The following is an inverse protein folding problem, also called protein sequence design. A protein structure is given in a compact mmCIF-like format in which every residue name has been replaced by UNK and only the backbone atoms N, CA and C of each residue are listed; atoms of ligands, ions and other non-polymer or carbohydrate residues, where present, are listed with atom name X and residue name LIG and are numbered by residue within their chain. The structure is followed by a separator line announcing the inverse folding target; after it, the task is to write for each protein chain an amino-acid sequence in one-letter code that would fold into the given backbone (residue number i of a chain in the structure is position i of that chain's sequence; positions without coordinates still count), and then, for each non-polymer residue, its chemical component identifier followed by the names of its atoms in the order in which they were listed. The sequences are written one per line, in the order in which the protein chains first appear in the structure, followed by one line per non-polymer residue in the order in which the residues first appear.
data_IF_897716025228
#
_entry.id   IF_897716025228
#
_cell.length_a   1.000
_cell.length_b   1.000
_cell.length_c   1.000
_cell.angle_alpha   90.00
_cell.angle_beta   90.00
_cell.angle_gamma   90.00
#
_symmetry.space_group_name_H-M   'P 1'
#
loop_
_entity.id
_entity.type
_entity.pdbx_description
1 polymer ?
#
# COMPACT_ATOMS: atom_id res chain seq x y z
N UNK A 1 11.79 -32.26 19.14
CA UNK A 1 12.10 -33.51 18.66
C UNK A 1 11.07 -34.89 18.89
N UNK A 2 10.39 -35.15 18.12
CA UNK A 2 9.13 -36.19 18.50
C UNK A 2 9.35 -37.71 18.41
N UNK A 3 10.68 -37.95 18.18
CA UNK A 3 10.75 -39.28 17.71
C UNK A 3 11.56 -40.19 19.31
N UNK A 4 12.55 -39.44 20.21
CA UNK A 4 12.87 -40.27 21.03
C UNK A 4 11.72 -41.15 22.11
N UNK A 5 12.10 -42.21 21.74
CA UNK A 5 11.91 -43.69 22.59
C UNK A 5 11.03 -44.82 21.71
N UNK A 6 10.57 -44.59 20.19
CA UNK A 6 9.76 -45.65 19.25
C UNK A 6 10.32 -46.22 18.15
N UNK A 7 10.87 -47.40 17.99
CA UNK A 7 11.26 -48.28 16.29
C UNK A 7 10.49 -48.10 15.08
N UNK A 8 9.62 -46.72 14.94
CA UNK A 8 8.53 -46.16 13.75
C UNK A 8 9.28 -45.19 12.86
N UNK A 9 9.84 -46.09 11.93
CA UNK A 9 10.55 -44.81 10.79
C UNK A 9 9.22 -44.43 10.64
N UNK A 10 9.56 -42.91 10.68
CA UNK A 10 8.59 -41.83 10.08
C UNK A 10 9.28 -40.78 9.16
N UNK A 11 8.36 -41.68 7.77
CA UNK A 11 9.10 -40.49 6.75
C UNK A 11 7.75 -39.35 6.28
N UNK A 12 8.05 -38.18 6.09
CA UNK A 12 7.51 -37.26 6.00
C UNK A 12 7.09 -37.14 4.55
N UNK A 13 6.20 -37.54 4.25
CA UNK A 13 5.08 -37.06 2.83
C UNK A 13 4.53 -35.61 2.53
N UNK A 14 5.04 -35.21 1.66
CA UNK A 14 4.23 -34.01 0.88
C UNK A 14 3.04 -34.64 0.42
N UNK A 15 1.57 -34.14 1.13
CA UNK A 15 0.37 -34.85 0.87
C UNK A 15 0.24 -33.41 -0.09
N UNK A 16 0.92 -32.83 -0.24
CA UNK A 16 0.59 -31.44 -1.77
C UNK A 16 1.48 -30.34 -1.62
N UNK A 17 1.82 -30.15 -3.46
CA UNK A 17 2.43 -29.29 -3.23
C UNK A 17 1.80 -27.91 -3.38
N UNK A 18 2.07 -26.87 -2.73
CA UNK A 18 1.24 -25.43 -2.90
C UNK A 18 2.62 -24.90 -4.19
N UNK A 19 2.33 -24.72 -5.36
CA UNK A 19 3.24 -23.41 -6.14
C UNK A 19 2.81 -21.81 -5.57
N UNK A 20 4.09 -21.65 -4.85
CA UNK A 20 3.85 -20.06 -4.99
C UNK A 20 4.23 -19.49 -6.23
N UNK A 21 3.57 -18.71 -6.45
CA UNK A 21 3.84 -17.91 -7.73
C UNK A 21 5.37 -17.24 -7.93
N UNK A 22 5.53 -17.56 -8.91
CA UNK A 22 7.12 -17.21 -9.33
C UNK A 22 7.26 -15.67 -9.56
N UNK A 23 6.92 -15.20 -8.26
CA UNK A 23 7.66 -13.50 -8.33
C UNK A 23 9.28 -13.99 -8.09
N UNK A 24 9.46 -13.20 -9.72
CA UNK A 24 11.13 -13.24 -9.77
C UNK A 24 11.73 -12.57 -8.99
N UNK A 25 12.66 -12.55 -8.88
CA UNK A 25 13.52 -12.02 -7.26
C UNK A 25 13.44 -10.46 -7.63
N UNK A 26 13.47 -9.89 -8.17
CA UNK A 26 13.04 -8.42 -8.35
C UNK A 26 11.77 -7.61 -8.46
N UNK A 27 10.52 -8.70 -8.38
CA UNK A 27 9.31 -8.63 -7.74
C UNK A 27 8.65 -9.44 -6.92
N UNK A 28 9.14 -9.61 -5.80
CA UNK A 28 9.04 -9.96 -4.67
C UNK A 28 8.37 -9.13 -3.61
N UNK A 29 7.22 -8.91 -3.47
CA UNK A 29 6.29 -7.88 -2.86
C UNK A 29 6.62 -7.71 -1.74
N UNK A 30 7.22 -8.65 -0.83
CA UNK A 30 7.70 -8.34 0.72
C UNK A 30 9.05 -7.60 0.55
N UNK A 31 9.88 -7.88 -0.87
CA UNK A 31 10.98 -7.53 -1.02
C UNK A 31 11.09 -5.74 -1.00
N UNK A 32 9.95 -5.73 -2.09
CA UNK A 32 9.57 -4.04 -2.49
C UNK A 32 9.10 -3.56 -1.25
N UNK A 33 8.32 -4.13 -0.19
CA UNK A 33 7.82 -3.72 1.04
C UNK A 33 8.79 -3.28 1.79
N UNK A 34 10.03 -3.70 1.89
CA UNK A 34 10.96 -4.40 2.72
C UNK A 34 11.95 -2.58 2.52
N UNK A 35 11.93 -2.68 0.74
CA UNK A 35 12.58 -1.35 0.64
C UNK A 35 12.04 -0.16 0.40
N UNK A 36 10.94 -0.05 0.39
CA UNK A 36 10.16 1.28 0.76
C UNK A 36 10.01 1.52 1.92
N UNK A 37 10.11 0.90 3.47
CA UNK A 37 10.19 0.79 4.88
C UNK A 37 11.19 1.26 4.82
N UNK A 38 12.65 0.71 4.11
CA UNK A 38 14.24 1.31 4.36
C UNK A 38 14.55 2.61 3.85
N UNK A 39 13.66 2.98 2.59
CA UNK A 39 13.77 4.23 2.01
C UNK A 39 13.05 5.28 2.96
N UNK A 40 12.02 4.93 3.92
CA UNK A 40 11.52 5.34 4.73
C UNK A 40 12.14 6.14 5.66
N UNK A 41 12.74 5.08 6.14
CA UNK A 41 13.88 5.20 7.45
C UNK A 41 14.95 6.10 7.11
N UNK A 42 16.00 5.84 6.34
CA UNK A 42 17.12 6.64 5.56
C UNK A 42 16.30 8.22 5.65
N UNK A 43 15.51 8.38 4.91
CA UNK A 43 15.39 9.86 5.25
C UNK A 43 14.80 10.64 6.34
N UNK A 44 14.06 9.92 7.14
CA UNK A 44 13.01 10.37 8.03
C UNK A 44 14.01 10.37 9.72
N UNK A 45 15.38 9.85 9.42
CA UNK A 45 15.95 9.37 11.00
C UNK A 45 15.37 8.33 12.38
N UNK A 46 14.13 8.60 12.30
CA UNK A 46 13.04 7.81 13.36
C UNK A 46 12.24 6.89 12.76
N UNK A 47 12.07 6.32 13.56
CA UNK A 47 11.13 4.97 13.03
C UNK A 47 10.06 4.76 13.87
N UNK A 48 8.63 5.19 13.66
CA UNK A 48 7.21 4.55 14.50
C UNK A 48 7.53 3.10 14.18
N UNK A 49 6.75 3.10 15.88
CA UNK A 49 7.31 1.19 16.30
C UNK A 49 6.19 0.21 15.72
N UNK A 50 5.36 0.39 14.66
CA UNK A 50 4.68 -0.35 13.88
C UNK A 50 5.56 -0.63 12.47
N UNK A 51 6.31 0.42 12.40
CA UNK A 51 7.02 0.24 11.07
C UNK A 51 8.48 -0.25 11.51
N UNK A 52 9.15 -0.68 12.29
CA UNK A 52 10.03 -1.18 13.17
C UNK A 52 9.62 -2.67 13.26
N UNK A 53 8.74 -3.17 13.76
CA UNK A 53 7.73 -4.28 14.19
C UNK A 53 7.79 -4.84 12.78
N UNK A 54 7.01 -4.31 11.69
CA UNK A 54 7.34 -5.00 10.52
C UNK A 54 8.51 -5.07 9.44
N UNK A 55 9.31 -4.20 9.90
CA UNK A 55 10.33 -4.34 9.21
C UNK A 55 11.53 -5.89 9.90
N UNK A 56 11.19 -5.84 11.20
CA UNK A 56 11.48 -7.27 11.79
C UNK A 56 10.82 -8.45 11.32
N UNK A 57 9.87 -8.44 11.05
CA UNK A 57 9.39 -9.64 10.74
C UNK A 57 9.68 -9.81 8.96
N UNK A 58 9.65 -8.72 8.45
CA UNK A 58 10.06 -8.96 7.00
C UNK A 58 11.54 -9.03 7.14
N UNK A 59 12.40 -9.14 8.11
CA UNK A 59 14.03 -9.70 7.53
C UNK A 59 13.87 -11.40 8.43
N UNK A 60 12.87 -11.86 8.96
CA UNK A 60 13.21 -12.70 9.28
C UNK A 60 13.28 -13.72 8.91
N UNK A 61 14.91 -14.56 8.82
CA UNK A 61 14.88 -15.84 8.21
C UNK A 61 14.45 -16.97 8.32
N UNK A 62 13.97 -17.12 9.80
CA UNK A 62 13.15 -17.88 10.49
C UNK A 62 11.99 -18.35 10.60
N UNK A 63 10.99 -17.18 10.08
CA UNK A 63 9.55 -17.68 10.50
C UNK A 63 9.19 -17.08 9.46
N UNK A 64 9.74 -16.32 8.81
CA UNK A 64 9.11 -15.27 7.67
C UNK A 64 8.00 -14.29 7.62
N UNK A 65 6.98 -14.19 6.42
CA UNK A 65 6.10 -14.13 6.72
C UNK A 65 5.02 -14.97 7.02
N UNK A 66 4.48 -15.34 8.00
CA UNK A 66 3.88 -16.41 8.55
C UNK A 66 2.75 -15.92 8.59
N UNK A 67 2.23 -14.80 9.14
CA UNK A 67 0.86 -14.06 9.09
C UNK A 67 0.97 -12.87 9.05
N UNK A 68 -0.12 -12.28 8.96
CA UNK A 68 -0.06 -10.83 7.99
C UNK A 68 0.46 -10.37 6.75
N UNK A 69 0.13 -11.14 5.76
CA UNK A 69 0.65 -11.18 3.94
C UNK A 69 0.43 -9.35 3.62
N UNK A 70 -0.30 -8.77 4.12
CA UNK A 70 -0.46 -7.12 3.94
C UNK A 70 0.69 -6.60 4.91
N UNK A 71 0.70 -5.05 4.17
CA UNK A 71 1.10 -3.76 5.15
C UNK A 71 -0.26 -2.97 5.82
N UNK A 72 -0.14 -3.48 7.22
CA UNK A 72 -1.57 -3.46 8.05
C UNK A 72 -0.88 -1.48 8.44
N UNK A 73 -1.70 -1.23 8.29
CA UNK A 73 -1.58 0.29 9.66
C UNK A 73 -1.82 0.60 10.33
N UNK A 74 -1.38 0.93 11.59
CA UNK A 74 -1.50 0.63 13.07
C UNK A 74 -3.24 0.73 13.42
N UNK A 75 -4.17 1.40 12.68
CA UNK A 75 -5.12 1.20 13.15
C UNK A 75 -6.19 0.71 12.01
N UNK A 76 -5.30 -0.26 11.10
CA UNK A 76 -6.19 -1.50 10.36
C UNK A 76 -6.00 -2.48 10.97
N UNK A 77 -7.17 -3.37 10.71
CA UNK A 77 -7.49 -4.53 11.44
C UNK A 77 -6.93 -5.57 10.45
N UNK A 78 -6.07 -6.68 10.56
CA UNK A 78 -6.34 -8.02 9.72
C UNK A 78 -7.95 -8.24 9.26
N UNK A 79 -7.89 -9.44 8.13
CA UNK A 79 -9.50 -9.84 7.84
C UNK A 79 -9.66 -11.04 7.92
N UNK A 80 -10.81 -11.47 7.69
CA UNK A 80 -11.16 -13.14 7.03
C UNK A 80 -11.96 -12.97 6.30
N UNK A 81 -12.44 -13.66 5.35
CA UNK A 81 -13.39 -14.15 4.09
C UNK A 81 -14.70 -14.28 5.12
N UNK A 82 -15.63 -13.60 4.07
CA UNK A 82 -16.86 -13.35 4.77
C UNK A 82 -17.58 -14.96 4.13
N UNK A 83 -18.98 -15.58 4.66
CA UNK A 83 -19.57 -16.60 4.03
C UNK A 83 -20.00 -16.73 2.63
N UNK A 84 -20.00 -15.59 1.71
CA UNK A 84 -20.17 -15.80 0.46
C UNK A 84 -19.03 -15.35 -0.31
N UNK A 85 -17.87 -15.51 0.00
CA UNK A 85 -16.30 -15.33 -0.82
C UNK A 85 -16.40 -16.23 -2.02
N UNK A 86 -16.06 -15.51 -3.29
CA UNK A 86 -16.04 -16.51 -4.23
C UNK A 86 -14.35 -17.00 -4.67
N UNK A 87 -13.66 -16.90 -3.29
CA UNK A 87 -11.71 -16.89 -3.62
C UNK A 87 -11.70 -18.34 -2.35
N UNK A 88 -12.84 -18.50 -1.50
CA UNK A 88 -12.57 -19.02 -0.47
C UNK A 88 -13.49 -19.46 0.57
N UNK A 89 -13.99 -20.57 1.43
CA UNK A 89 -14.73 -20.73 2.49
C UNK A 89 -14.58 -19.48 3.64
N UNK A 90 -15.42 -19.03 4.61
CA UNK A 90 -15.71 -18.54 5.21
C UNK A 90 -14.41 -18.46 6.45
N UNK A 91 -13.74 -17.75 6.79
CA UNK A 91 -12.84 -18.05 7.68
C UNK A 91 -11.33 -17.84 7.15
N UNK A 92 -11.47 -17.80 5.86
CA UNK A 92 -9.79 -18.41 4.88
C UNK A 92 -9.34 -16.60 5.95
N UNK A 93 -7.90 -17.57 6.41
CA UNK A 93 -7.04 -16.39 6.57
C UNK A 93 -6.23 -15.37 5.75
N UNK A 94 -6.11 -13.80 5.91
CA UNK A 94 -5.35 -13.25 4.67
C UNK A 94 -4.62 -14.19 4.22
N UNK A 95 -3.52 -14.68 4.59
CA UNK A 95 -2.38 -15.57 3.70
C UNK A 95 -2.69 -16.89 2.87
N UNK A 96 -4.17 -17.14 3.54
CA UNK A 96 -4.97 -18.34 2.38
C UNK A 96 -5.15 -16.89 1.57
N UNK A 97 -6.33 -16.64 1.60
CA UNK A 97 -6.84 -15.00 0.29
C UNK A 97 -5.36 -15.00 -0.35
N UNK A 98 -4.58 -14.56 -0.18
CA UNK A 98 -3.59 -13.88 -1.06
C UNK A 98 -3.02 -15.24 -2.17
N UNK A 99 -2.69 -16.65 -1.10
CA UNK A 99 -2.37 -17.10 -1.96
C UNK A 99 -3.26 -18.29 -3.68
N UNK A 100 -4.75 -18.10 -2.75
CA UNK A 100 -5.67 -18.15 -3.68
C UNK A 100 -5.65 -17.49 -4.92
N UNK A 101 -5.71 -15.73 -4.28
CA UNK A 101 -5.43 -14.72 -5.26
C UNK A 101 -4.40 -14.94 -6.51
N UNK A 102 -2.94 -15.13 -5.05
CA UNK A 102 -1.92 -15.33 -6.52
C UNK A 102 -1.50 -16.19 -7.40
N UNK A 103 -2.06 -17.32 -6.88
CA UNK A 103 -2.24 -18.39 -7.67
C UNK A 103 -2.89 -18.07 -9.04
N UNK A 104 -4.20 -17.98 -8.71
CA UNK A 104 -5.19 -16.90 -10.14
C UNK A 104 -4.53 -16.43 -10.69
N UNK A 105 -4.06 -15.39 -10.43
CA UNK A 105 -3.04 -14.40 -11.36
C UNK A 105 -1.95 -15.01 -12.01
N UNK A 106 -1.31 -15.93 -11.59
CA UNK A 106 -0.35 -17.21 -12.29
C UNK A 106 -0.37 -17.58 -12.83
N UNK A 107 -1.85 -18.49 -12.83
CA UNK A 107 -2.70 -19.28 -13.70
C UNK A 107 -3.37 -18.54 -15.09
N UNK A 108 -3.53 -17.01 -15.11
CA UNK A 108 -3.56 -16.05 -15.66
C UNK A 108 -2.53 -15.81 -16.63
N UNK A 109 -1.26 -15.49 -15.75
CA UNK A 109 0.03 -15.27 -16.62
C UNK A 109 0.36 -16.30 -17.20
N UNK A 110 0.07 -17.23 -17.17
CA UNK A 110 0.55 -18.77 -18.25
C UNK A 110 -0.64 -19.31 -18.77
N UNK A 111 -1.87 -18.66 -19.09
CA UNK A 111 -2.80 -18.93 -19.88
C UNK A 111 -2.63 -19.29 -21.18
N UNK A 112 -2.78 -20.66 -21.83
CA UNK A 112 -2.53 -20.84 -23.14
C UNK A 112 -2.99 -19.87 -24.23
N UNK A 113 -4.27 -19.62 -24.02
CA UNK A 113 -4.96 -19.13 -24.78
C UNK A 113 -4.50 -17.27 -24.42
N UNK A 114 -3.51 -16.80 -25.69
CA UNK A 114 -2.93 -15.06 -25.92
C UNK A 114 -4.25 -14.53 -25.11
N UNK A 115 -5.27 -13.97 -25.55
CA UNK A 115 -6.66 -13.28 -24.98
C UNK A 115 -6.99 -13.39 -23.34
N UNK A 116 -6.55 -14.59 -23.11
CA UNK A 116 -6.64 -14.25 -21.44
C UNK A 116 -5.41 -14.37 -20.57
N UNK A 117 -4.12 -13.95 -21.34
CA UNK A 117 -2.77 -14.11 -20.67
C UNK A 117 -2.68 -12.38 -19.81
N UNK A 118 -2.26 -12.30 -18.67
CA UNK A 118 -1.38 -11.31 -18.04
C UNK A 118 -0.41 -10.99 -18.44
N UNK A 119 -0.21 -11.60 -19.77
CA UNK A 119 0.97 -11.42 -20.15
C UNK A 119 1.44 -9.76 -20.58
N UNK A 120 1.68 -8.37 -20.42
CA UNK A 120 1.99 -7.39 -21.47
C UNK A 120 3.17 -7.63 -22.50
N UNK A 121 2.49 -8.00 -23.63
CA UNK A 121 3.39 -8.40 -25.03
C UNK A 121 3.45 -7.26 -25.86
N UNK A 122 4.57 -6.65 -26.04
CA UNK A 122 4.26 -5.85 -27.51
C UNK A 122 3.63 -5.89 -28.32
N UNK A 123 3.13 -5.03 -28.82
CA UNK A 123 2.97 -3.76 -28.39
C UNK A 123 1.87 -3.17 -27.72
N UNK A 124 1.05 -4.42 -26.79
CA UNK A 124 -0.16 -4.10 -25.90
C UNK A 124 0.84 -3.80 -24.25
N UNK A 125 0.55 -2.69 -23.72
CA UNK A 125 1.67 -2.47 -22.24
C UNK A 125 0.37 -2.63 -21.90
N UNK A 126 -0.72 -3.43 -21.42
CA UNK A 126 -1.89 -3.30 -20.57
C UNK A 126 -2.63 -4.56 -20.87
N UNK A 127 -2.99 -5.56 -19.75
CA UNK A 127 -3.99 -6.76 -19.87
C UNK A 127 -4.45 -6.93 -18.44
N UNK A 128 -4.53 -6.14 -17.63
CA UNK A 128 -5.68 -6.22 -16.32
C UNK A 128 -6.46 -4.85 -16.66
N UNK A 129 -7.75 -5.45 -16.43
CA UNK A 129 -8.42 -3.76 -16.55
C UNK A 129 -9.23 -3.43 -14.96
N UNK A 130 -8.93 -2.31 -14.87
CA UNK A 130 -9.99 -1.61 -13.71
C UNK A 130 -11.51 -2.62 -13.42
N UNK A 131 -12.45 -2.69 -13.85
CA UNK A 131 -13.30 -3.36 -14.28
C UNK A 131 -13.04 -5.04 -13.09
N UNK A 132 -11.86 -5.39 -13.54
CA UNK A 132 -11.50 -7.00 -12.49
C UNK A 132 -11.06 -6.84 -11.49
N UNK A 133 -10.79 -5.34 -10.65
CA UNK A 133 -10.65 -4.98 -9.58
C UNK A 133 -12.16 -4.68 -8.98
N UNK A 134 -13.37 -3.83 -9.64
CA UNK A 134 -14.61 -3.43 -9.30
C UNK A 134 -15.31 -4.24 -8.91
N UNK A 135 -15.15 -5.58 -9.47
CA UNK A 135 -16.06 -6.72 -9.25
C UNK A 135 -15.85 -7.70 -7.91
N UNK A 136 -14.61 -6.94 -7.45
CA UNK A 136 -15.13 -8.05 -5.85
C UNK A 136 -15.27 -6.59 -4.59
N UNK A 137 -16.17 -7.05 -4.20
CA UNK A 137 -16.20 -6.10 -2.54
C UNK A 137 -15.60 -6.01 -1.47
N UNK A 138 -15.27 -7.45 -1.68
CA UNK A 138 -14.09 -7.53 -0.05
C UNK A 138 -12.41 -6.95 -0.47
N UNK A 139 -12.59 -5.96 1.22
CA UNK A 139 -11.39 -5.69 0.88
C UNK A 139 -10.27 -6.49 0.66
N UNK A 140 -10.47 -7.42 1.41
CA UNK A 140 -9.31 -8.39 1.28
C UNK A 140 -8.43 -8.94 0.19
N UNK A 141 -9.86 -9.46 -0.83
CA UNK A 141 -9.20 -9.88 -2.16
C UNK A 141 -8.99 -8.62 -2.68
N UNK A 142 -9.52 -7.55 -2.93
CA UNK A 142 -8.81 -6.73 -3.53
C UNK A 142 -7.66 -6.17 -3.22
N UNK A 143 -7.22 -6.29 -2.06
CA UNK A 143 -5.56 -6.27 -1.10
C UNK A 143 -4.61 -7.28 -1.97
N UNK A 144 -5.28 -8.45 -1.83
CA UNK A 144 -4.45 -9.83 -2.33
C UNK A 144 -4.08 -9.28 -4.01
N UNK A 145 -5.34 -8.93 -4.66
CA UNK A 145 -5.15 -8.54 -6.21
C UNK A 145 -4.14 -6.94 -6.09
N UNK A 146 -3.90 -6.26 -5.51
CA UNK A 146 -2.88 -5.48 -5.46
C UNK A 146 -1.17 -5.79 -4.93
N UNK A 147 -1.38 -6.75 -4.06
CA UNK A 147 -0.22 -7.23 -4.00
C UNK A 147 0.42 -8.08 -4.95
N UNK A 148 -0.63 -8.71 -5.76
CA UNK A 148 0.47 -9.81 -6.85
C UNK A 148 0.54 -8.96 -8.20
N UNK A 149 -0.50 -7.86 -8.57
CA UNK A 149 -0.56 -7.68 -9.99
C UNK A 149 0.64 -6.42 -9.69
N UNK A 150 1.54 -7.35 -10.68
CA UNK A 150 3.08 -6.27 -11.72
C UNK A 150 1.90 -5.21 -11.90
N UNK A 151 3.19 -4.12 -11.95
CA UNK A 151 3.06 -2.72 -12.07
C UNK A 151 2.51 -2.30 -13.50
N UNK A 152 3.40 -3.04 -14.24
CA UNK A 152 3.57 -3.63 -15.60
C UNK A 152 1.83 -4.18 -16.70
N UNK A 153 1.33 -4.26 -15.59
CA UNK A 153 0.13 -5.35 -15.76
C UNK A 153 -1.37 -4.41 -16.13
N UNK A 154 -0.71 -3.03 -15.44
CA UNK A 154 -2.02 -2.29 -15.52
C UNK A 154 -1.90 -1.47 -16.59
N UNK A 155 -2.71 -0.96 -17.30
CA UNK A 155 -2.52 0.18 -18.67
C UNK A 155 -2.44 1.74 -17.53
N UNK A 156 -1.57 2.06 -18.51
CA UNK A 156 -0.91 3.85 -18.21
C UNK A 156 -2.23 4.62 -17.48
N UNK A 157 -3.06 4.62 -18.44
CA UNK A 157 -4.33 5.57 -18.62
C UNK A 157 -5.39 4.75 -16.86
N UNK A 158 -5.33 3.54 -16.93
CA UNK A 158 -5.68 2.75 -15.44
C UNK A 158 -5.51 3.33 -14.36
N UNK A 159 -4.11 3.52 -14.77
CA UNK A 159 -3.38 3.89 -13.16
C UNK A 159 -3.79 4.91 -12.26
N UNK A 160 -3.96 6.25 -13.10
CA UNK A 160 -4.56 7.08 -12.33
C UNK A 160 -6.43 6.81 -12.01
N UNK A 161 -7.01 6.12 -12.36
CA UNK A 161 -8.53 5.75 -12.61
C UNK A 161 -8.35 5.06 -11.38
N UNK A 162 -7.13 3.57 -10.95
CA UNK A 162 -7.04 2.98 -9.80
C UNK A 162 -7.12 3.53 -8.89
N UNK A 163 -5.90 4.62 -8.92
CA UNK A 163 -6.17 5.48 -7.67
C UNK A 163 -7.00 6.47 -7.25
N UNK A 164 -8.11 6.92 -8.19
CA UNK A 164 -9.19 7.57 -7.48
C UNK A 164 -9.90 6.19 -7.05
N UNK A 165 -9.99 5.26 -7.54
CA UNK A 165 -10.81 4.17 -6.98
C UNK A 165 -10.61 4.11 -5.70
N UNK A 166 -9.27 3.81 -5.30
CA UNK A 166 -8.78 3.18 -4.32
C UNK A 166 -9.00 3.98 -3.19
N UNK A 167 -8.61 5.53 -3.53
CA UNK A 167 -8.75 6.74 -3.08
C UNK A 167 -10.63 6.51 -2.21
N UNK A 168 -11.58 5.91 -2.89
CA UNK A 168 -12.62 6.34 -2.57
C UNK A 168 -13.05 4.79 -2.01
N UNK A 169 -12.63 3.93 -2.43
CA UNK A 169 -12.89 2.68 -1.89
C UNK A 169 -11.98 2.52 -0.35
N UNK A 170 -11.00 2.94 0.01
CA UNK A 170 -10.41 3.27 1.36
C UNK A 170 -11.20 3.94 2.22
N UNK A 171 -12.04 4.78 1.97
CA UNK A 171 -12.80 5.38 2.88
C UNK A 171 -14.21 4.65 3.48
N UNK A 172 -14.44 3.52 2.77
CA UNK A 172 -15.07 2.64 3.50
C UNK A 172 -14.70 1.66 4.81
N UNK A 173 -15.15 1.24 5.99
CA UNK A 173 -15.06 0.58 7.13
C UNK A 173 -14.39 -0.48 7.07
N UNK A 174 -15.09 -1.64 5.70
CA UNK A 174 -14.44 -2.79 5.34
C UNK A 174 -13.15 -2.76 4.69
N UNK A 175 -12.74 -1.28 4.08
CA UNK A 175 -11.90 -1.40 3.10
C UNK A 175 -10.05 -1.22 3.72
N UNK A 176 -9.93 -0.54 4.80
CA UNK A 176 -8.92 -0.04 5.50
C UNK A 176 -7.31 -0.86 5.28
N UNK A 177 -7.49 -2.22 5.55
CA UNK A 177 -6.95 -3.31 4.64
C UNK A 177 -6.07 -2.64 3.30
N UNK A 178 -6.39 -2.32 2.61
CA UNK A 178 -6.70 -1.55 1.08
C UNK A 178 -5.28 0.09 1.74
N UNK A 179 -5.18 0.30 2.52
CA UNK A 179 -4.39 1.89 2.46
C UNK A 179 -2.88 0.85 2.94
N UNK A 180 -2.38 0.18 2.95
CA UNK A 180 -0.80 -0.43 3.15
C UNK A 180 -0.75 -0.64 1.83
N UNK A 181 -1.59 -1.47 1.14
CA UNK A 181 -1.64 -1.74 -0.51
C UNK A 181 -1.24 -0.22 -1.24
N UNK A 182 -2.23 0.08 -1.12
CA UNK A 182 -2.17 1.80 -1.71
C UNK A 182 -0.81 2.64 -1.66
N UNK A 183 0.02 2.41 -0.19
CA UNK A 183 1.09 2.38 0.13
C UNK A 183 2.64 1.98 -0.68
N UNK A 184 2.10 1.34 -0.86
CA UNK A 184 3.29 -0.02 -2.06
C UNK A 184 2.71 0.19 -3.18
N UNK A 185 1.47 0.66 -3.74
CA UNK A 185 1.34 0.88 -4.80
C UNK A 185 1.65 2.29 -5.55
N UNK A 186 1.88 3.22 -4.92
CA UNK A 186 2.32 4.43 -5.07
C UNK A 186 3.50 4.41 -5.18
N UNK A 187 4.91 3.66 -4.18
CA UNK A 187 5.76 3.99 -3.76
C UNK A 187 6.59 2.50 -5.27
N UNK A 188 5.57 1.92 -5.71
CA UNK A 188 6.18 0.84 -6.75
C UNK A 188 5.89 1.80 -8.40
N UNK A 189 4.93 2.99 -8.59
CA UNK A 189 4.69 3.54 -9.52
C UNK A 189 3.58 3.03 -9.63
N UNK A 190 2.79 2.22 -9.14
CA UNK A 190 1.76 1.48 -9.99
C UNK A 190 0.64 2.86 -9.88
N UNK A 191 0.17 3.52 -8.81
CA UNK A 191 -0.56 4.50 -8.40
C UNK A 191 0.02 6.02 -8.38
N UNK A 192 -0.39 7.11 -9.11
CA UNK A 192 0.25 8.34 -8.77
C UNK A 192 -0.18 9.00 -7.87
N UNK A 193 0.95 9.06 -6.75
CA UNK A 193 0.67 9.77 -5.27
C UNK A 193 -0.75 11.21 -5.78
N UNK A 194 -1.22 10.71 -4.61
CA UNK A 194 -1.91 11.86 -4.20
C UNK A 194 -1.44 13.15 -3.88
N UNK A 195 -2.13 14.04 -3.94
CA UNK A 195 -1.38 15.75 -3.15
C UNK A 195 -1.42 15.20 -1.63
N UNK A 196 -0.57 16.30 -1.07
CA UNK A 196 -0.16 16.27 0.60
C UNK A 196 -1.71 16.38 1.44
N UNK A 197 -2.97 17.11 1.10
CA UNK A 197 -4.10 17.35 1.46
C UNK A 197 -4.62 16.19 1.35
N UNK A 198 -5.29 15.40 0.10
CA UNK A 198 -5.65 14.46 -0.17
C UNK A 198 -4.78 12.95 0.77
N UNK A 199 -3.35 12.88 0.64
CA UNK A 199 -2.80 12.19 1.44
C UNK A 199 -2.88 12.12 3.25
N UNK A 200 -2.81 13.65 3.64
CA UNK A 200 -3.03 13.52 5.07
C UNK A 200 -4.49 13.38 5.28
N UNK A 201 -5.44 13.33 4.62
CA UNK A 201 -7.24 12.92 4.90
C UNK A 201 -6.97 11.56 4.80
N UNK A 202 -6.54 10.95 3.66
CA UNK A 202 -7.05 9.30 3.61
C UNK A 202 -5.77 8.56 4.93
N UNK A 203 -4.63 9.22 5.07
CA UNK A 203 -3.81 8.33 5.94
C UNK A 203 -3.73 8.66 7.36
N UNK A 204 -3.84 10.09 7.81
CA UNK A 204 -3.94 10.72 9.10
C UNK A 204 -4.79 10.02 10.01
N UNK A 205 -5.71 9.28 9.98
CA UNK A 205 -6.51 8.96 10.67
C UNK A 205 -5.74 7.47 10.94
N UNK A 206 -4.71 7.07 10.07
CA UNK A 206 -4.31 5.46 10.20
C UNK A 206 -2.82 5.63 10.72
N UNK A 207 -1.36 6.83 10.37
CA UNK A 207 -0.69 6.85 10.48
C UNK A 207 -0.49 7.89 12.10
N UNK A 208 0.66 7.68 12.29
CA UNK A 208 1.28 8.44 13.69
C UNK A 208 1.74 10.00 12.54
N UNK A 209 1.59 10.93 13.88
CA UNK A 209 2.06 12.41 13.00
C UNK A 209 3.36 12.40 12.71
N UNK A 210 4.50 11.74 13.36
CA UNK A 210 5.58 11.27 12.62
C UNK A 210 5.57 10.49 11.24
N UNK A 211 4.93 10.13 11.46
CA UNK A 211 4.82 9.40 9.53
C UNK A 211 4.04 10.50 8.75
N UNK A 212 3.55 11.40 9.28
CA UNK A 212 2.94 12.33 8.71
C UNK A 212 3.98 13.70 7.98
N UNK A 213 5.25 13.18 8.40
CA UNK A 213 6.65 14.30 8.24
C UNK A 213 7.10 14.28 6.58
N UNK A 214 7.50 15.59 6.01
CA UNK A 214 8.12 15.99 4.68
C UNK A 214 9.06 14.77 3.84
N UNK A 215 9.84 13.94 5.13
CA UNK A 215 11.04 13.19 4.37
C UNK A 215 9.92 11.74 4.54
N UNK A 216 8.70 11.52 4.51
CA UNK A 216 8.09 10.01 4.55
C UNK A 216 6.76 10.31 3.43
N UNK A 217 6.59 11.56 3.02
CA UNK A 217 6.40 12.22 2.01
C UNK A 217 6.88 12.49 0.79
N UNK A 218 7.84 12.55 0.92
CA UNK A 218 9.39 12.25 -0.22
C UNK A 218 9.54 11.48 -0.76
N UNK A 219 9.71 10.43 0.31
CA UNK A 219 9.67 9.04 0.12
C UNK A 219 8.87 8.38 -1.13
N UNK A 220 7.18 8.63 -0.72
CA UNK A 220 6.18 8.62 -1.57
C UNK A 220 6.14 9.29 -3.00
N UNK A 221 6.62 10.26 -3.10
CA UNK A 221 6.51 10.97 -4.19
C UNK A 221 5.59 12.12 -4.05
N UNK A 222 4.98 12.42 -2.84
CA UNK A 222 3.69 12.99 -2.83
C UNK A 222 4.50 14.68 -2.94
N UNK A 223 3.97 15.22 -3.88
CA UNK A 223 3.92 16.88 -4.05
C UNK A 223 4.43 17.33 -2.85
N UNK A 224 5.20 17.95 -2.20
CA UNK A 224 4.89 19.04 -1.19
C UNK A 224 4.00 19.95 -1.53
N UNK A 225 2.85 20.54 -0.25
CA UNK A 225 2.43 21.50 -0.26
C UNK A 225 3.45 22.51 -0.54
N UNK A 226 3.18 23.28 -1.38
CA UNK A 226 4.33 24.68 -1.80
C UNK A 226 3.90 25.80 -0.34
N UNK A 227 3.97 25.81 0.23
CA UNK A 227 3.76 26.60 1.49
C UNK A 227 4.40 27.56 1.28
N UNK A 228 3.07 28.50 0.93
CA UNK A 228 3.19 29.85 0.51
C UNK A 228 3.64 30.13 1.93
N UNK A 229 5.07 31.06 1.62
CA UNK A 229 5.48 31.48 2.69
C UNK A 229 4.91 32.33 3.41
N UNK A 230 5.26 31.90 4.97
CA UNK A 230 4.20 32.53 5.81
C UNK A 230 4.15 34.08 5.65
N UNK A 231 2.62 34.49 5.15
CA UNK A 231 2.63 36.25 4.59
C UNK A 231 3.68 36.88 5.35
N UNK A 232 4.71 37.28 4.70
CA UNK A 232 5.60 38.57 5.65
C UNK A 232 5.08 38.90 6.28
N UNK A 233 5.52 39.01 7.64
CA UNK A 233 4.17 39.68 8.57
C UNK A 233 4.28 41.51 8.21
N UNK A 234 3.36 41.91 7.41
CA UNK A 234 3.31 42.91 6.58
C UNK A 234 4.03 44.11 7.85
N UNK A 235 5.24 44.67 7.84
CA UNK A 235 5.34 45.50 8.58
C UNK A 235 4.84 46.83 8.27
N UNK A 236 3.73 47.02 9.05
CA UNK A 236 2.81 47.82 9.30
C UNK A 236 3.52 48.76 9.54
N UNK A 237 3.74 49.66 8.47
CA UNK A 237 4.72 50.97 8.54
C UNK A 237 3.58 52.04 8.87
N UNK A 238 3.79 52.70 10.37
CA UNK A 238 3.86 53.87 10.78
C UNK A 238 2.42 54.46 9.80
N UNK A 239 1.75 54.25 9.93
CA UNK A 239 0.49 54.84 9.26
C UNK A 239 -0.92 55.56 10.23
N UNK A 240 -0.40 55.42 11.43
CA UNK A 240 -0.96 56.15 12.57
C UNK A 240 -0.35 57.20 13.20
N UNK A 241 0.84 58.12 12.68
CA UNK A 241 1.05 59.28 13.04
C UNK A 241 0.88 60.12 11.72
N UNK A 242 -0.03 60.19 10.92
CA UNK A 242 -0.44 61.59 9.91
C UNK A 242 -1.75 61.75 9.69
N UNK A 243 -2.38 61.29 11.15
CA UNK A 243 -3.22 62.14 11.32
C UNK A 243 -3.60 63.35 12.52
N UNK A 244 -2.71 63.15 12.94
CA UNK A 244 -2.95 64.32 14.75
C UNK A 244 -1.89 65.69 14.04
N UNK A 245 -1.34 66.00 13.13
CA UNK A 245 -0.78 67.45 12.64
C UNK A 245 -1.87 68.35 11.53
N UNK A 246 -2.87 67.83 11.48
CA UNK A 246 -3.73 69.10 10.85
C UNK A 246 -4.85 69.75 11.47
N UNK A 247 -4.52 69.58 12.86
CA UNK A 247 -5.85 70.34 13.78
C UNK A 247 -4.64 71.53 14.86
N UNK A 248 -4.12 71.80 14.69
CA UNK A 248 -2.89 72.73 15.68
C UNK A 248 -2.48 73.58 14.99
N UNK A 249 -3.39 74.33 14.16
CA UNK A 249 -2.86 75.84 14.19
C UNK A 249 -4.16 76.61 13.26
N UNK A 250 -4.93 77.38 14.63
CA UNK A 250 -6.08 78.03 14.36
C UNK A 250 -6.76 78.43 15.62
N UNK A 251 -5.87 79.42 15.93
CA UNK A 251 -5.96 80.48 17.23
C UNK A 251 -4.32 81.56 17.57
#
# INVERSE_FOLDING_TARGET
MLTKGYQWDASLHCVRSLYLPNWQEQDCPWCKEFDLLSAIFENSGERSSWLTARSTVLKSDKDGVSDSPFLLLPNSEDRRLGDQSVVGSRGFSSMQTLFAVASAMEALRNAPIEAKRLDPRFPVSSVFQLKGFELYTEGLIRAGLMRTIKPREWGESQQKELGVLLKKECKKPDQAILLGELLLSIWRRGVFPPDDSTFRLLFGPHLTNEDLLEPFLQVLGVPAHHRQPPPKKANFPALLMRFLSVFRNRR
#
